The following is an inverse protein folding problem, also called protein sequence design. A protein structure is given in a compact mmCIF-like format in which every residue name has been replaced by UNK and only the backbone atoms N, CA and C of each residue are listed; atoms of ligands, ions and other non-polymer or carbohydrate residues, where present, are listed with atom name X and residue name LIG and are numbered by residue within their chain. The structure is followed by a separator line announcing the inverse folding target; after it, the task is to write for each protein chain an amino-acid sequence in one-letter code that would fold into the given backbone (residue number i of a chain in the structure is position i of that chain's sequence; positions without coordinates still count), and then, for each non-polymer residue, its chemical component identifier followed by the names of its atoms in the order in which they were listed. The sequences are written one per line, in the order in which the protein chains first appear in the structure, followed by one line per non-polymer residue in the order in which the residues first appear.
data_IF_617993415419
#
_entry.id   IF_617993415419
#
_cell.length_a   1.000
_cell.length_b   1.000
_cell.length_c   1.000
_cell.angle_alpha   90.00
_cell.angle_beta   90.00
_cell.angle_gamma   90.00
#
_symmetry.space_group_name_H-M   'P 1'
#
loop_
_entity.id
_entity.type
_entity.pdbx_description
1 polymer ?
#
# COMPACT_ATOMS: atom_id res chain seq x y z
N UNK A 1 -17.01 -41.10 -20.14
CA UNK A 1 -15.38 -40.84 -19.87
C UNK A 1 -14.54 -39.82 -18.89
N UNK A 2 -14.77 -40.33 -17.76
CA UNK A 2 -14.61 -39.69 -15.87
C UNK A 2 -12.77 -39.60 -16.76
N UNK A 3 -12.33 -38.10 -16.82
CA UNK A 3 -10.73 -38.04 -16.41
C UNK A 3 -10.47 -37.83 -15.15
N UNK A 4 -9.99 -38.37 -14.21
CA UNK A 4 -9.39 -38.08 -12.48
C UNK A 4 -8.39 -36.74 -12.46
N UNK A 5 -7.62 -36.30 -13.80
CA UNK A 5 -6.64 -35.07 -13.80
C UNK A 5 -7.00 -34.14 -13.34
N UNK A 6 -8.55 -33.74 -13.56
CA UNK A 6 -9.01 -32.66 -13.10
C UNK A 6 -9.50 -32.09 -11.58
N UNK A 7 -9.21 -32.74 -10.73
CA UNK A 7 -9.06 -32.88 -9.46
C UNK A 7 -7.81 -32.67 -8.48
N UNK A 8 -7.72 -31.92 -8.68
CA UNK A 8 -6.83 -30.67 -7.54
C UNK A 8 -6.61 -29.42 -8.51
N UNK A 9 -6.85 -28.72 -7.83
CA UNK A 9 -7.64 -27.09 -8.15
C UNK A 9 -6.57 -25.99 -7.38
N UNK A 10 -5.18 -26.21 -7.30
CA UNK A 10 -4.55 -25.56 -6.80
C UNK A 10 -3.32 -24.56 -7.78
N UNK A 11 -4.00 -23.41 -8.62
CA UNK A 11 -3.27 -22.33 -9.15
C UNK A 11 -2.85 -21.38 -8.60
N UNK A 12 -2.04 -21.37 -7.55
CA UNK A 12 -1.09 -20.51 -6.73
C UNK A 12 -0.14 -20.11 -7.38
N UNK A 13 -0.53 -18.23 -7.77
CA UNK A 13 0.20 -17.50 -8.81
C UNK A 13 0.60 -16.51 -7.88
N UNK A 14 1.18 -16.25 -6.89
CA UNK A 14 0.79 -15.31 -5.76
C UNK A 14 2.10 -14.57 -5.66
N UNK A 15 3.35 -14.21 -6.30
CA UNK A 15 3.47 -14.29 -7.82
C UNK A 15 5.10 -13.99 -8.03
N UNK A 16 5.98 -15.07 -8.33
CA UNK A 16 5.86 -16.21 -8.73
C UNK A 16 6.09 -17.84 -7.87
N UNK A 17 4.98 -18.14 -7.94
CA UNK A 17 5.38 -19.48 -7.27
C UNK A 17 3.91 -20.18 -6.54
N UNK A 18 4.37 -21.30 -5.91
CA UNK A 18 2.90 -22.26 -6.19
C UNK A 18 2.90 -22.44 -4.14
N UNK A 19 3.36 -21.69 -2.89
CA UNK A 19 3.58 -21.93 -1.90
C UNK A 19 3.93 -21.20 -0.68
N UNK A 20 3.89 -19.87 -1.97
CA UNK A 20 3.66 -18.59 -0.48
C UNK A 20 3.33 -17.42 -1.47
N UNK A 21 2.96 -16.21 -0.89
CA UNK A 21 2.63 -15.04 -1.76
C UNK A 21 4.15 -14.23 -1.49
N UNK A 22 4.58 -13.44 -3.18
CA UNK A 22 5.70 -13.09 -3.03
C UNK A 22 5.89 -11.46 -2.86
N UNK A 23 6.46 -10.68 -2.44
CA UNK A 23 6.71 -9.21 -2.08
C UNK A 23 6.20 -8.64 -3.34
N UNK A 24 6.14 -8.69 -4.92
CA UNK A 24 5.67 -7.65 -5.98
C UNK A 24 3.96 -8.00 -5.91
N UNK A 25 3.50 -9.02 -4.99
CA UNK A 25 1.63 -9.52 -5.28
C UNK A 25 1.21 -8.50 -4.10
N UNK A 26 2.19 -8.38 -3.01
CA UNK A 26 1.57 -7.11 -1.56
C UNK A 26 1.46 -5.63 -2.50
N UNK A 27 2.29 -5.23 -3.55
CA UNK A 27 2.00 -4.30 -4.23
C UNK A 27 1.18 -3.88 -5.13
N UNK A 28 0.92 -4.97 -5.93
CA UNK A 28 -0.30 -5.31 -6.68
C UNK A 28 -1.42 -5.01 -5.70
N UNK A 29 -1.48 -5.73 -4.56
CA UNK A 29 -2.75 -6.20 -3.89
C UNK A 29 -3.07 -4.40 -2.87
N UNK A 30 -1.60 -3.83 -2.86
CA UNK A 30 -2.32 -2.40 -2.09
C UNK A 30 -2.31 -1.16 -3.32
N UNK A 31 -1.94 -1.20 -4.46
CA UNK A 31 -2.78 -0.30 -5.87
C UNK A 31 -4.07 -0.43 -5.66
N UNK A 32 -4.68 -1.96 -6.00
CA UNK A 32 -5.70 -2.21 -6.19
C UNK A 32 -7.12 -1.93 -4.88
N UNK A 33 -6.04 -1.62 -3.37
CA UNK A 33 -6.90 -1.13 -2.34
C UNK A 33 -6.95 0.57 -2.77
N UNK A 34 -5.97 1.08 -3.34
CA UNK A 34 -5.51 2.66 -3.22
C UNK A 34 -6.94 2.83 -4.49
N UNK A 35 -6.88 1.77 -5.54
CA UNK A 35 -7.75 2.51 -6.77
C UNK A 35 -9.18 1.98 -6.36
N UNK A 36 -9.29 0.93 -5.93
CA UNK A 36 -10.49 0.68 -5.29
C UNK A 36 -11.84 0.10 -6.61
N UNK A 37 -13.24 0.20 -6.48
CA UNK A 37 -14.09 -0.23 -7.23
C UNK A 37 -14.98 1.42 -7.67
N UNK A 38 -14.34 2.57 -7.00
CA UNK A 38 -14.98 3.90 -6.50
C UNK A 38 -13.90 5.30 -7.42
N UNK A 39 -12.95 4.91 -7.82
CA UNK A 39 -12.30 5.88 -8.00
C UNK A 39 -12.69 5.48 -9.90
N UNK A 40 -13.16 6.94 -10.44
CA UNK A 40 -13.15 7.38 -11.82
C UNK A 40 -11.88 8.07 -12.39
N UNK A 41 -11.19 8.87 -11.82
CA UNK A 41 -9.87 9.66 -12.24
C UNK A 41 -8.19 9.61 -11.22
N UNK A 42 -7.74 9.84 -11.58
CA UNK A 42 -6.47 9.44 -10.69
C UNK A 42 -5.21 10.74 -11.31
N UNK A 43 -4.76 11.57 -10.04
CA UNK A 43 -3.96 12.33 -10.73
C UNK A 43 -2.50 12.79 -9.80
N UNK A 44 -1.25 13.22 -10.24
CA UNK A 44 -0.36 13.20 -9.45
C UNK A 44 -0.39 14.18 -8.73
N UNK A 45 0.23 14.60 -7.39
CA UNK A 45 0.29 15.72 -6.75
C UNK A 45 1.53 16.98 -6.48
N UNK A 46 2.70 15.64 -7.09
CA UNK A 46 4.34 15.72 -7.13
C UNK A 46 4.54 16.50 -8.30
N UNK A 47 5.76 16.62 -8.69
CA UNK A 47 6.45 16.94 -9.99
C UNK A 47 7.47 16.26 -10.63
N UNK A 48 7.48 15.00 -10.18
CA UNK A 48 7.77 13.72 -10.55
C UNK A 48 9.35 14.17 -10.76
N UNK A 49 10.07 14.65 -9.46
CA UNK A 49 11.45 15.15 -9.47
C UNK A 49 12.38 14.52 -8.23
N UNK A 50 11.80 13.71 -7.46
CA UNK A 50 12.55 13.22 -6.84
C UNK A 50 12.01 11.58 -6.43
N UNK A 51 12.49 10.60 -5.12
CA UNK A 51 12.18 9.22 -5.08
C UNK A 51 10.81 9.44 -3.99
N UNK A 52 10.14 10.40 -3.98
CA UNK A 52 8.61 10.69 -3.40
C UNK A 52 7.79 10.79 -4.13
N UNK A 53 6.71 10.11 -4.72
CA UNK A 53 5.35 10.35 -5.43
C UNK A 53 4.47 10.32 -4.91
N UNK A 54 3.39 11.46 -4.53
CA UNK A 54 1.97 11.58 -4.34
C UNK A 54 0.76 11.47 -5.35
N UNK A 55 -0.25 10.86 -5.03
CA UNK A 55 -1.40 9.99 -6.03
C UNK A 55 -2.66 10.60 -5.01
N UNK A 56 -3.37 11.65 -6.02
CA UNK A 56 -4.78 11.05 -5.70
C UNK A 56 -5.78 10.34 -6.70
N UNK A 57 -6.86 9.85 -5.71
CA UNK A 57 -7.90 9.08 -6.65
C UNK A 57 -9.30 10.27 -6.29
N UNK A 58 -9.79 10.37 -7.51
CA UNK A 58 -11.12 10.96 -7.26
C UNK A 58 -12.58 10.02 -7.72
N UNK A 59 -13.47 10.23 -6.91
CA UNK A 59 -14.92 9.52 -7.35
C UNK A 59 -15.64 10.08 -8.32
N UNK A 60 -16.33 9.77 -9.08
CA UNK A 60 -17.37 10.01 -10.58
C UNK A 60 -18.03 11.58 -10.34
N UNK A 61 -17.79 12.03 -8.57
CA UNK A 61 -18.80 13.31 -8.46
C UNK A 61 -17.28 14.38 -8.29
N UNK A 62 -15.97 13.90 -8.56
CA UNK A 62 -14.79 14.93 -8.65
C UNK A 62 -14.42 15.34 -7.63
N UNK A 63 -14.50 14.39 -6.51
CA UNK A 63 -14.43 14.16 -4.62
C UNK A 63 -12.79 13.27 -4.48
N UNK A 64 -12.23 13.78 -4.02
CA UNK A 64 -11.09 13.11 -4.08
C UNK A 64 -11.44 11.82 -2.52
N UNK A 65 -10.95 10.92 -2.52
CA UNK A 65 -11.62 10.12 -2.21
C UNK A 65 -10.08 9.06 -0.93
N UNK A 66 -9.18 9.09 -1.87
CA UNK A 66 -7.63 8.25 -1.10
C UNK A 66 -6.74 8.95 -1.83
N UNK A 67 -5.56 8.88 -1.10
CA UNK A 67 -3.88 9.42 -1.78
C UNK A 67 -3.65 8.46 -0.95
N UNK A 68 -2.32 8.53 -2.17
CA UNK A 68 -1.37 7.86 -1.99
C UNK A 68 0.08 8.55 -1.95
N UNK A 69 1.06 7.61 -1.26
CA UNK A 69 2.45 8.63 -0.86
C UNK A 69 2.91 7.30 -1.12
N UNK A 70 3.77 7.13 -1.77
CA UNK A 70 5.36 6.18 -2.24
C UNK A 70 6.60 7.01 -1.85
N UNK A 71 7.58 6.27 -1.25
CA UNK A 71 9.08 6.53 -0.68
C UNK A 71 9.54 5.46 -1.29
N UNK A 72 10.39 5.93 -2.87
CA UNK A 72 11.11 4.75 -3.83
C UNK A 72 12.10 4.78 -3.41
N UNK A 73 12.93 5.97 -2.14
CA UNK A 73 14.00 6.01 -1.30
C UNK A 73 14.66 4.38 -1.37
N UNK A 74 15.88 3.83 -1.59
CA UNK A 74 15.98 2.96 -1.30
C UNK A 74 16.97 2.64 0.23
N UNK A 75 16.27 1.84 0.98
CA UNK A 75 17.13 1.10 2.34
C UNK A 75 16.86 -0.87 1.72
N UNK A 76 18.47 -1.15 2.73
CA UNK A 76 19.14 -2.19 2.36
C UNK A 76 18.35 -3.16 3.53
N UNK A 77 18.19 -2.39 4.44
CA UNK A 77 17.68 -3.05 6.23
C UNK A 77 19.22 -2.74 6.82
N UNK A 78 20.19 -2.11 6.20
CA UNK A 78 21.54 -1.70 7.31
C UNK A 78 21.47 -0.33 7.49
N UNK A 79 21.73 0.34 9.26
CA UNK A 79 21.54 1.24 9.70
C UNK A 79 20.35 2.11 9.89
N UNK A 80 20.23 3.19 10.02
CA UNK A 80 19.00 3.92 9.98
C UNK A 80 18.65 4.00 8.94
N UNK A 81 16.96 3.39 8.86
CA UNK A 81 15.71 3.95 7.85
C UNK A 81 15.85 5.28 8.08
N UNK A 82 16.00 6.17 7.02
CA UNK A 82 15.78 7.82 6.80
C UNK A 82 13.97 7.76 6.49
N UNK A 83 13.46 8.49 6.81
CA UNK A 83 12.13 8.82 6.52
C UNK A 83 11.50 10.11 5.72
N UNK A 84 10.36 10.61 4.95
CA UNK A 84 10.14 11.92 4.45
C UNK A 84 8.79 12.31 4.85
N UNK A 85 9.13 13.16 5.14
CA UNK A 85 7.57 14.16 5.35
C UNK A 85 6.83 14.88 4.72
N UNK A 86 5.25 13.97 4.10
CA UNK A 86 4.80 14.86 3.10
C UNK A 86 3.36 15.85 3.67
N UNK A 87 3.37 16.77 3.27
CA UNK A 87 2.19 17.37 3.63
C UNK A 87 1.21 17.53 2.60
N UNK A 88 -0.04 17.34 3.00
CA UNK A 88 -1.73 17.75 2.39
C UNK A 88 -2.14 18.98 2.95
N UNK A 89 -2.95 19.87 1.93
CA UNK A 89 -3.70 21.23 2.35
C UNK A 89 -4.23 21.38 1.42
N UNK A 90 -5.44 22.08 1.92
CA UNK A 90 -7.21 22.56 1.18
C UNK A 90 -7.51 21.36 1.59
N UNK A 91 -7.90 20.24 2.42
CA UNK A 91 -8.48 19.63 2.87
C UNK A 91 -10.08 19.91 3.08
N UNK A 92 -11.07 19.36 2.58
CA UNK A 92 -12.32 19.38 2.52
C UNK A 92 -12.88 19.52 4.36
N UNK A 93 -12.34 18.66 5.08
CA UNK A 93 -12.26 18.51 6.44
C UNK A 93 -11.30 19.35 7.03
N UNK A 94 -12.27 19.96 8.35
CA UNK A 94 -11.03 21.78 8.82
C UNK A 94 -10.37 20.82 10.02
N UNK A 95 -10.89 20.05 10.89
CA UNK A 95 -10.23 19.23 12.00
C UNK A 95 -10.63 18.33 12.04
N UNK A 96 -9.93 17.15 12.69
CA UNK A 96 -10.30 15.92 13.00
C UNK A 96 -9.47 14.79 12.77
N UNK A 97 -9.91 13.47 12.36
CA UNK A 97 -8.87 12.32 12.10
C UNK A 97 -9.30 12.09 10.58
N UNK A 98 -8.09 11.27 9.96
CA UNK A 98 -8.30 10.46 8.75
C UNK A 98 -7.54 9.04 9.89
N UNK A 99 -7.91 8.41 8.46
CA UNK A 99 -7.04 6.52 8.80
C UNK A 99 -6.50 6.63 7.44
N UNK A 100 -5.34 6.09 7.71
CA UNK A 100 -4.20 5.51 6.95
C UNK A 100 -3.69 4.06 6.88
N UNK A 101 -3.32 3.42 5.65
CA UNK A 101 -2.80 1.83 5.47
C UNK A 101 -1.97 1.95 5.03
N UNK A 102 -0.53 1.48 5.66
CA UNK A 102 0.80 1.52 5.28
C UNK A 102 1.12 0.46 4.23
N UNK A 103 1.56 0.03 3.46
CA UNK A 103 2.84 -1.38 2.80
C UNK A 103 4.04 -1.01 3.22
N UNK A 104 4.64 -2.27 4.02
CA UNK A 104 5.72 -1.71 4.92
C UNK A 104 6.52 -3.13 4.92
N UNK A 105 7.99 -2.92 4.89
CA UNK A 105 7.82 -4.52 5.03
C UNK A 105 9.96 -4.21 5.70
N UNK A 106 10.77 -4.82 6.08
CA UNK A 106 12.22 -4.35 6.88
C UNK A 106 12.68 -3.67 5.81
N UNK A 107 12.87 -4.21 4.75
CA UNK A 107 14.23 -3.26 3.29
C UNK A 107 13.59 -3.62 2.06
N UNK A 108 14.00 -2.72 0.92
CA UNK A 108 13.85 -2.96 -0.42
C UNK A 108 14.18 -4.90 -0.75
N UNK A 109 15.00 -5.49 -0.14
CA UNK A 109 15.53 -6.31 -0.63
C UNK A 109 14.53 -7.62 0.21
N UNK A 110 13.48 -7.14 0.74
CA UNK A 110 12.81 -8.20 1.61
C UNK A 110 11.75 -9.29 0.65
N UNK A 111 12.43 -10.54 1.21
CA UNK A 111 11.98 -11.82 0.37
C UNK A 111 11.10 -12.53 1.82
N UNK A 112 9.47 -12.56 1.26
CA UNK A 112 8.74 -13.71 1.90
C UNK A 112 9.30 -14.79 2.14
N UNK A 113 9.80 -15.18 0.53
CA UNK A 113 10.10 -16.59 0.76
C UNK A 113 11.61 -16.80 1.30
N UNK A 114 12.20 -15.77 1.66
CA UNK A 114 13.21 -15.93 2.49
C UNK A 114 12.83 -15.77 4.38
N UNK A 115 11.59 -15.41 4.75
CA UNK A 115 11.43 -15.04 5.65
C UNK A 115 10.87 -13.56 6.09
N UNK A 116 10.97 -12.65 5.40
CA UNK A 116 10.85 -10.99 5.29
C UNK A 116 9.50 -11.12 5.36
N UNK A 117 9.19 -9.98 6.59
CA UNK A 117 7.84 -9.60 7.28
C UNK A 117 7.66 -8.45 6.32
N UNK A 118 6.43 -9.17 4.58
CA UNK A 118 6.03 -7.69 3.76
C UNK A 118 4.69 -7.71 4.33
N UNK A 119 4.29 -6.53 4.69
CA UNK A 119 2.33 -5.98 5.17
C UNK A 119 2.26 -5.00 4.84
N UNK A 120 0.47 -5.07 4.80
CA UNK A 120 -0.84 -4.40 4.34
C UNK A 120 -0.77 -4.15 5.48
N UNK A 121 -0.62 -3.15 6.09
CA UNK A 121 -1.58 -2.07 6.97
C UNK A 121 -1.35 -3.43 8.44
N UNK A 122 -0.28 -3.97 9.17
CA UNK A 122 0.30 -5.23 9.89
C UNK A 122 -0.46 -6.47 9.03
N UNK A 123 -1.08 -6.33 8.00
CA UNK A 123 -2.21 -8.24 7.82
C UNK A 123 -0.79 -9.01 6.51
N UNK A 124 -0.78 -9.70 6.34
CA UNK A 124 -0.21 -11.17 5.12
C UNK A 124 -1.04 -11.59 4.70
N UNK A 125 -0.92 -12.48 3.61
CA UNK A 125 -1.74 -13.35 2.94
C UNK A 125 -0.63 -14.92 2.78
N UNK A 126 -1.79 -15.97 2.82
CA UNK A 126 -1.34 -17.42 2.92
C UNK A 126 -1.27 -17.72 1.38
N UNK A 127 -0.72 -19.07 1.17
CA UNK A 127 -0.64 -19.63 -0.18
C UNK A 127 -1.77 -19.78 -0.79
N UNK A 128 -2.72 -19.65 -0.40
CA UNK A 128 -3.89 -19.37 -1.65
C UNK A 128 -4.33 -18.01 -1.99
N UNK A 129 -3.02 -17.06 -1.47
CA UNK A 129 -2.85 -16.10 -1.62
C UNK A 129 -4.75 -15.25 -1.22
N UNK A 130 -5.08 -15.53 0.21
CA UNK A 130 -6.21 -15.30 1.01
C UNK A 130 -5.48 -14.42 1.69
N UNK A 131 -6.03 -13.20 2.14
CA UNK A 131 -5.72 -12.41 3.32
C UNK A 131 -5.62 -12.85 4.75
N UNK A 132 -4.79 -13.14 5.51
CA UNK A 132 -4.27 -13.51 6.86
C UNK A 132 -4.11 -12.46 7.84
N UNK A 133 -3.99 -12.48 9.26
CA UNK A 133 -3.54 -11.70 10.21
C UNK A 133 -4.56 -10.81 10.41
N UNK A 134 -4.45 -9.45 11.02
CA UNK A 134 -5.16 -8.56 11.30
C UNK A 134 -4.70 -7.61 10.53
N UNK A 135 -5.33 -6.75 9.49
CA UNK A 135 -4.83 -5.01 8.65
C UNK A 135 -5.68 -4.79 10.00
N UNK A 136 -5.00 -3.20 10.48
CA UNK A 136 -5.33 -2.01 11.10
C UNK A 136 -4.67 -0.84 10.15
N UNK A 137 -5.05 -0.04 10.53
CA UNK A 137 -5.06 1.36 10.33
C UNK A 137 -4.51 2.21 11.59
N UNK A 138 -3.51 3.25 10.68
CA UNK A 138 -3.07 4.18 11.56
C UNK A 138 -4.00 6.04 11.11
N UNK A 139 -4.17 6.53 12.57
CA UNK A 139 -4.85 7.91 12.61
C UNK A 139 -3.80 8.97 12.31
N UNK A 140 -4.43 9.55 11.37
CA UNK A 140 -3.88 10.87 10.48
C UNK A 140 -4.29 11.95 11.41
N UNK A 141 -3.84 12.97 11.92
CA UNK A 141 -4.64 14.19 12.57
C UNK A 141 -4.71 15.53 11.46
N UNK A 142 -5.75 15.54 10.99
CA UNK A 142 -5.78 16.93 10.77
C UNK A 142 -6.25 18.26 11.17
N UNK A 143 -5.27 19.29 11.16
CA UNK A 143 -5.73 20.61 11.55
C UNK A 143 -5.66 21.82 10.29
N UNK A 144 -6.26 22.72 10.70
CA UNK A 144 -6.70 23.47 9.61
C UNK A 144 -6.53 23.06 8.16
N UNK A 145 -7.39 22.29 7.76
CA UNK A 145 -7.47 21.76 6.21
C UNK A 145 -6.28 20.98 5.93
N UNK A 146 -5.24 20.77 7.06
CA UNK A 146 -4.00 20.11 6.19
C UNK A 146 -3.95 19.01 7.49
N UNK A 147 -2.85 17.87 6.83
CA UNK A 147 -2.44 17.11 7.49
C UNK A 147 -0.37 16.62 6.76
N UNK A 148 -0.31 16.34 8.12
CA UNK A 148 1.47 15.63 7.44
C UNK A 148 1.52 14.12 8.04
N UNK A 149 2.08 13.40 7.24
CA UNK A 149 2.39 11.72 6.81
C UNK A 149 3.81 12.01 6.87
N UNK A 150 4.45 10.79 7.58
CA UNK A 150 6.16 10.07 7.82
C UNK A 150 5.68 8.88 6.78
N UNK A 151 6.69 8.60 5.65
CA UNK A 151 6.64 7.59 5.13
C UNK A 151 8.13 7.12 5.52
N UNK A 152 8.93 6.42 5.50
CA UNK A 152 10.10 5.75 5.26
C UNK A 152 10.74 5.11 4.16
N UNK A 153 11.58 5.39 3.78
CA UNK A 153 12.46 4.85 2.67
C UNK A 153 11.93 3.22 2.36
N UNK A 154 11.55 3.22 1.10
CA UNK A 154 10.67 1.61 0.39
C UNK A 154 9.58 1.30 1.28
N UNK A 155 8.70 2.21 1.84
CA UNK A 155 6.95 2.28 2.15
C UNK A 155 6.53 3.03 1.20
N UNK A 156 4.85 2.45 1.18
CA UNK A 156 3.68 3.42 1.04
C UNK A 156 2.50 3.53 2.03
N UNK A 157 1.90 4.66 1.59
CA UNK A 157 0.86 4.48 2.74
C UNK A 157 -0.25 5.14 1.98
N UNK A 158 -1.26 4.60 1.86
CA UNK A 158 -2.96 5.14 1.83
C UNK A 158 -3.54 5.80 2.57
N UNK A 159 -4.06 7.36 2.54
CA UNK A 159 -4.99 8.01 3.59
C UNK A 159 -6.30 8.24 2.40
N UNK A 160 -7.50 7.49 3.65
CA UNK A 160 -8.36 7.56 2.97
C UNK A 160 -9.13 8.96 3.38
N UNK A 161 -10.23 9.89 2.58
CA UNK A 161 -10.35 11.27 3.12
C UNK A 161 -11.42 11.35 3.14
#
# INVERSE_FOLDING_TARGET
MTDPAFRDVRQAYCWWGNDTVYSPYYGTAFVSEFLGADAASLAMLDNGSTAVAAYVVYSTSNIPIRLLVINTNYFDGTGTRPNTSVTFVGLSTTNGTKQAKRLTAPSALSRVDQGASVTIGGGSFAADCLKEGTERTESVAVSERAFTVLVNASEALIVYL
#
